data_IF_708606466906
#
_entry.id   IF_708606466906
#
_cell.length_a   1.000
_cell.length_b   1.000
_cell.length_c   1.000
_cell.angle_alpha   90.00
_cell.angle_beta   90.00
_cell.angle_gamma   90.00
#
_symmetry.space_group_name_H-M   'P 1'
#
loop_
_entity.id
_entity.type
_entity.pdbx_description
1 polymer ?
#
# COMPACT_ATOMS: atom_id res chain seq x y z
N UNK A 1 -31.43 1.93 -23.34
CA UNK A 1 -32.61 2.56 -22.93
C UNK A 1 -32.47 3.99 -23.60
N UNK A 2 -32.78 4.18 -24.86
CA UNK A 2 -32.73 5.90 -25.59
C UNK A 2 -33.43 6.47 -24.77
N UNK A 3 -32.91 7.08 -23.85
CA UNK A 3 -33.34 8.63 -23.22
C UNK A 3 -33.80 9.46 -24.10
N UNK A 4 -35.08 10.27 -24.81
CA UNK A 4 -35.31 11.10 -25.50
C UNK A 4 -35.05 12.33 -25.10
N UNK A 5 -33.63 13.11 -25.44
CA UNK A 5 -33.64 14.36 -25.20
C UNK A 5 -32.81 14.95 -25.86
N UNK A 6 -32.80 15.30 -26.93
CA UNK A 6 -31.72 15.87 -27.80
C UNK A 6 -30.96 17.41 -27.67
N UNK A 7 -31.56 17.86 -26.52
CA UNK A 7 -30.84 19.09 -26.06
C UNK A 7 -30.90 18.76 -24.52
N UNK A 8 -30.72 17.80 -23.70
CA UNK A 8 -30.15 17.57 -22.26
C UNK A 8 -31.03 18.44 -21.30
N UNK A 9 -32.37 19.02 -22.10
CA UNK A 9 -32.75 20.22 -21.01
C UNK A 9 -33.26 19.24 -19.92
N UNK A 10 -33.92 18.02 -20.26
CA UNK A 10 -34.68 17.14 -19.33
C UNK A 10 -33.76 17.32 -18.22
N UNK A 11 -32.08 16.99 -19.09
CA UNK A 11 -30.87 16.60 -17.41
C UNK A 11 -30.56 17.65 -16.61
N UNK A 12 -30.93 19.27 -17.37
CA UNK A 12 -30.70 20.14 -16.86
C UNK A 12 -31.46 20.36 -15.51
N UNK A 13 -33.02 20.32 -15.97
CA UNK A 13 -33.92 20.39 -15.05
C UNK A 13 -33.75 18.93 -13.58
N UNK A 14 -33.63 18.26 -14.13
CA UNK A 14 -33.66 16.90 -12.94
C UNK A 14 -32.03 17.68 -12.27
N UNK A 15 -31.09 18.30 -12.66
CA UNK A 15 -29.50 18.33 -11.70
C UNK A 15 -30.18 19.59 -10.96
N UNK A 16 -31.13 20.44 -11.78
CA UNK A 16 -31.68 21.51 -10.66
C UNK A 16 -32.66 21.27 -9.30
N UNK A 17 -33.14 19.70 -9.78
CA UNK A 17 -34.00 19.21 -8.80
C UNK A 17 -33.02 18.32 -7.38
N UNK A 18 -31.79 18.06 -7.99
CA UNK A 18 -30.67 17.26 -7.34
C UNK A 18 -30.20 18.42 -6.45
N UNK A 19 -29.89 19.43 -7.15
CA UNK A 19 -29.13 20.50 -6.00
C UNK A 19 -30.32 21.18 -5.29
N UNK A 20 -31.55 21.38 -5.23
CA UNK A 20 -32.68 21.56 -4.54
C UNK A 20 -32.82 20.48 -2.99
N UNK A 21 -32.69 19.24 -3.67
CA UNK A 21 -32.06 18.27 -2.48
C UNK A 21 -31.31 18.51 -1.67
N UNK A 22 -30.22 18.49 -2.83
CA UNK A 22 -29.06 18.34 -1.28
C UNK A 22 -29.04 20.12 -0.80
N UNK A 23 -29.47 21.33 -1.12
CA UNK A 23 -29.67 22.16 -0.13
C UNK A 23 -30.45 21.88 1.04
N UNK A 24 -31.66 21.22 0.67
CA UNK A 24 -32.72 21.03 1.80
C UNK A 24 -32.14 20.01 2.84
N UNK A 25 -31.58 18.79 1.87
CA UNK A 25 -31.26 17.93 2.97
C UNK A 25 -29.71 18.56 4.22
N UNK A 26 -28.96 19.75 3.09
CA UNK A 26 -27.80 19.90 4.21
C UNK A 26 -28.62 21.18 5.11
N UNK A 27 -29.52 21.47 5.21
CA UNK A 27 -30.21 22.36 6.10
C UNK A 27 -30.70 21.78 7.05
N UNK A 28 -31.64 20.65 6.74
CA UNK A 28 -31.81 19.69 7.71
C UNK A 28 -30.77 18.86 8.59
N UNK A 29 -29.95 18.17 7.94
CA UNK A 29 -28.89 17.73 8.89
C UNK A 29 -28.05 19.00 9.55
N UNK A 30 -27.57 20.08 9.37
CA UNK A 30 -26.98 20.99 9.53
C UNK A 30 -27.06 21.79 10.37
N UNK A 31 -28.48 22.62 10.34
CA UNK A 31 -29.08 23.22 10.81
C UNK A 31 -30.51 22.79 11.88
N UNK A 32 -31.16 21.29 11.25
CA UNK A 32 -31.91 20.89 12.20
C UNK A 32 -33.26 21.23 12.04
N UNK A 33 -33.15 21.80 10.65
CA UNK A 33 -34.88 22.82 10.19
C UNK A 33 -35.56 21.56 10.23
N UNK A 34 -35.83 20.60 10.93
CA UNK A 34 -36.84 19.40 10.45
C UNK A 34 -38.42 19.88 9.71
N UNK A 35 -38.51 21.16 9.86
CA UNK A 35 -39.51 21.78 8.93
C UNK A 35 -39.90 21.56 7.18
N UNK A 36 -38.54 21.39 7.05
CA UNK A 36 -38.30 21.10 5.60
C UNK A 36 -38.53 19.08 5.10
N UNK A 37 -38.41 18.47 6.10
CA UNK A 37 -38.33 16.90 6.09
C UNK A 37 -39.57 16.76 5.08
N UNK A 38 -40.85 17.66 4.94
CA UNK A 38 -42.20 17.56 4.19
C UNK A 38 -41.90 17.80 2.96
N UNK A 39 -40.68 18.48 2.61
CA UNK A 39 -40.53 18.86 0.79
C UNK A 39 -39.21 18.14 0.34
N UNK A 40 -39.17 16.57 1.11
CA UNK A 40 -37.53 16.16 0.75
C UNK A 40 -38.34 15.01 -0.18
N UNK A 41 -39.79 14.79 -0.62
CA UNK A 41 -40.34 13.84 -1.55
C UNK A 41 -40.43 14.58 -2.88
N UNK A 42 -40.83 16.21 -2.98
CA UNK A 42 -40.86 16.55 -4.03
C UNK A 42 -39.76 15.91 -5.14
N UNK A 43 -38.56 15.73 -4.92
CA UNK A 43 -37.63 15.57 -6.13
C UNK A 43 -38.19 14.49 -7.10
N UNK A 44 -38.65 13.15 -5.69
CA UNK A 44 -38.91 11.87 -6.44
C UNK A 44 -39.93 12.11 -7.50
N UNK A 45 -41.32 12.69 -7.31
CA UNK A 45 -42.07 13.33 -8.23
C UNK A 45 -41.67 14.31 -9.88
N UNK A 46 -40.72 15.13 -9.43
CA UNK A 46 -40.34 15.44 -10.70
C UNK A 46 -39.36 14.43 -11.64
N UNK A 47 -38.74 13.71 -10.51
CA UNK A 47 -38.25 12.62 -11.45
C UNK A 47 -38.81 11.82 -12.23
N UNK A 48 -39.77 11.17 -11.52
CA UNK A 48 -40.93 10.20 -12.53
C UNK A 48 -41.32 11.13 -13.41
N UNK A 49 -41.61 12.56 -13.46
CA UNK A 49 -41.84 13.03 -14.84
C UNK A 49 -40.57 13.16 -16.04
N UNK A 50 -39.95 12.81 -15.72
CA UNK A 50 -38.57 13.24 -16.27
C UNK A 50 -37.99 12.18 -17.00
N UNK A 51 -38.16 10.96 -15.95
CA UNK A 51 -37.76 10.10 -16.52
C UNK A 51 -38.76 8.33 -16.84
N UNK A 52 -40.18 8.56 -16.54
CA UNK A 52 -41.26 7.97 -17.06
C UNK A 52 -40.94 7.26 -18.13
N UNK A 53 -40.94 6.21 -18.25
CA UNK A 53 -40.62 5.37 -19.65
C UNK A 53 -41.19 3.96 -19.67
N UNK A 54 -41.25 3.63 -20.84
CA UNK A 54 -41.91 1.85 -20.89
C UNK A 54 -40.92 0.72 -20.72
N UNK A 55 -39.92 1.64 -20.46
CA UNK A 55 -38.54 0.21 -20.31
C UNK A 55 -38.81 0.41 -18.48
N UNK A 56 -38.38 -0.94 -18.03
CA UNK A 56 -38.16 -0.92 -16.91
C UNK A 56 -36.19 -1.15 -16.68
N UNK A 57 -36.09 -0.26 -16.04
CA UNK A 57 -34.17 -0.24 -16.36
C UNK A 57 -34.04 -1.46 -15.15
N UNK A 58 -32.84 -2.51 -14.96
CA UNK A 58 -32.30 -2.50 -13.19
C UNK A 58 -32.01 -1.98 -12.65
N UNK A 59 -32.57 -2.24 -11.16
CA UNK A 59 -32.47 -1.50 -10.05
C UNK A 59 -30.87 -1.38 -9.61
N UNK A 60 -29.64 -0.99 -9.82
CA UNK A 60 -28.69 -1.01 -8.91
C UNK A 60 -28.73 -0.10 -7.22
N UNK A 61 -28.20 -0.92 -6.67
CA UNK A 61 -27.81 -0.31 -5.54
C UNK A 61 -26.51 0.82 -5.96
N UNK A 62 -26.85 2.05 -5.20
CA UNK A 62 -25.63 3.26 -5.63
C UNK A 62 -24.37 2.28 -4.61
N UNK A 63 -23.73 1.91 -4.88
CA UNK A 63 -22.32 1.11 -4.82
C UNK A 63 -21.30 2.19 -4.88
N UNK A 64 -21.75 2.35 -6.38
CA UNK A 64 -20.64 3.54 -7.03
C UNK A 64 -20.22 4.70 -6.05
N UNK A 65 -20.98 5.39 -5.67
CA UNK A 65 -20.45 6.04 -4.35
C UNK A 65 -19.93 6.29 -3.31
N UNK A 66 -20.72 5.21 -2.79
CA UNK A 66 -19.44 4.97 -1.51
C UNK A 66 -18.71 3.82 -1.52
N UNK A 67 -17.89 3.51 -2.78
CA UNK A 67 -16.60 3.02 -3.15
C UNK A 67 -16.33 3.91 -3.31
N UNK A 68 -16.47 5.12 -4.55
CA UNK A 68 -15.47 6.23 -4.68
C UNK A 68 -15.19 7.05 -3.47
N UNK A 69 -16.17 6.95 -2.39
CA UNK A 69 -15.56 7.79 -0.93
C UNK A 69 -14.84 6.70 -0.21
N UNK A 70 -14.82 5.30 -0.05
CA UNK A 70 -13.90 4.70 0.28
C UNK A 70 -12.50 5.16 -0.29
N UNK A 71 -12.60 4.93 -2.22
CA UNK A 71 -11.29 5.31 -3.12
C UNK A 71 -10.73 5.94 -2.59
N UNK A 72 -11.41 7.66 -2.51
CA UNK A 72 -11.05 9.02 -1.97
C UNK A 72 -10.63 8.92 -0.44
N UNK A 73 -10.88 8.51 0.67
CA UNK A 73 -10.62 8.74 1.72
C UNK A 73 -9.20 7.44 1.79
N UNK A 74 -8.82 6.47 1.06
CA UNK A 74 -7.50 5.74 0.96
C UNK A 74 -6.26 6.39 0.19
N UNK A 75 -7.36 6.92 -1.27
CA UNK A 75 -6.14 8.02 -1.36
C UNK A 75 -5.77 9.07 -0.52
N UNK A 76 -6.76 9.93 -0.01
CA UNK A 76 -6.17 10.92 0.49
C UNK A 76 -5.67 10.29 2.35
N UNK A 77 -5.31 9.05 2.98
CA UNK A 77 -4.70 8.49 3.25
C UNK A 77 -3.17 8.41 3.52
N UNK A 78 -2.88 8.33 1.87
CA UNK A 78 -1.42 7.81 1.32
C UNK A 78 -1.16 9.45 1.13
N UNK A 79 -1.76 10.36 1.12
CA UNK A 79 -1.20 11.50 0.79
C UNK A 79 -0.83 12.07 2.28
N UNK A 80 -1.72 11.78 3.08
CA UNK A 80 -1.31 12.62 5.08
C UNK A 80 -0.60 11.38 5.11
N UNK A 81 -0.08 10.35 4.96
CA UNK A 81 0.88 9.42 5.35
C UNK A 81 2.05 10.35 4.84
N UNK A 82 3.26 10.33 3.50
CA UNK A 82 3.54 11.58 3.09
C UNK A 82 3.96 12.44 3.88
N UNK A 83 2.68 13.63 3.54
CA UNK A 83 2.62 14.88 4.76
C UNK A 83 3.22 14.62 5.99
N UNK A 84 2.74 13.66 6.95
CA UNK A 84 3.18 13.17 8.04
C UNK A 84 4.35 12.69 8.30
N UNK A 85 5.53 12.71 7.26
CA UNK A 85 6.93 12.13 7.08
C UNK A 85 7.70 13.07 6.73
N UNK A 86 7.33 14.22 6.15
CA UNK A 86 8.02 15.49 5.78
C UNK A 86 8.66 16.45 6.84
N UNK A 87 10.14 16.68 6.74
CA UNK A 87 10.50 17.59 7.70
C UNK A 87 9.88 18.80 7.85
N UNK A 88 9.76 19.66 9.14
CA UNK A 88 9.24 20.53 9.71
C UNK A 88 9.33 21.93 8.27
N UNK A 89 9.99 21.89 7.46
CA UNK A 89 10.59 23.18 6.91
C UNK A 89 9.45 22.93 5.64
N UNK A 90 9.79 21.83 5.10
CA UNK A 90 8.87 21.28 3.80
C UNK A 90 7.45 21.34 4.30
N UNK A 91 7.27 20.96 5.56
CA UNK A 91 5.59 20.83 5.55
C UNK A 91 4.88 21.94 5.81
N UNK A 92 5.81 22.91 6.16
CA UNK A 92 4.94 24.72 5.82
C UNK A 92 4.14 24.85 4.80
N UNK A 93 4.79 24.87 3.31
CA UNK A 93 5.11 24.94 2.01
C UNK A 93 3.82 23.98 1.57
N UNK A 94 3.62 23.30 2.11
CA UNK A 94 2.76 22.18 1.52
C UNK A 94 1.32 21.71 1.93
N UNK A 95 0.41 22.18 1.22
CA UNK A 95 -1.15 21.69 1.68
C UNK A 95 -1.32 20.54 0.62
N UNK A 96 -1.93 19.65 1.26
CA UNK A 96 -2.92 18.29 0.22
C UNK A 96 -3.08 18.77 -0.98
N UNK A 97 -3.74 19.28 -1.19
CA UNK A 97 -4.22 19.98 -2.63
C UNK A 97 -2.59 20.53 -3.47
N UNK A 98 -2.24 21.51 -2.82
CA UNK A 98 -0.56 22.00 -3.58
C UNK A 98 0.14 20.42 -4.06
N UNK A 99 0.31 19.67 -3.05
CA UNK A 99 1.10 18.84 -2.99
C UNK A 99 0.58 18.04 -4.15
N UNK A 100 -0.40 17.37 -3.97
CA UNK A 100 -1.08 16.42 -5.19
C UNK A 100 -0.89 17.08 -6.66
N UNK A 101 -1.74 18.10 -7.06
CA UNK A 101 -1.01 19.17 -8.09
C UNK A 101 0.06 19.57 -8.52
N UNK A 102 0.88 19.84 -7.68
CA UNK A 102 2.35 20.27 -8.43
C UNK A 102 3.74 19.40 -7.67
N UNK A 103 3.51 18.92 -6.73
CA UNK A 103 4.93 18.48 -5.87
C UNK A 103 4.77 16.77 -7.01
N UNK A 104 4.03 15.65 -6.91
CA UNK A 104 3.39 14.61 -6.70
C UNK A 104 3.51 13.97 -8.63
N UNK A 105 3.40 15.26 -9.39
CA UNK A 105 3.91 14.44 -10.89
C UNK A 105 5.11 14.70 -11.28
N UNK A 106 6.14 16.09 -10.45
CA UNK A 106 7.26 16.32 -10.93
C UNK A 106 7.97 15.13 -9.56
N UNK A 107 7.80 14.84 -8.67
CA UNK A 107 8.85 13.63 -7.62
C UNK A 107 8.82 12.54 -8.84
N UNK A 108 7.21 11.88 -9.15
CA UNK A 108 7.51 10.78 -9.57
C UNK A 108 8.13 11.12 -11.00
N UNK A 109 8.15 11.51 -11.76
CA UNK A 109 8.57 11.68 -13.00
C UNK A 109 10.14 11.58 -12.61
N UNK A 110 10.88 12.90 -11.26
CA UNK A 110 11.96 12.34 -11.46
C UNK A 110 12.73 11.44 -10.53
N UNK A 111 11.64 10.56 -10.21
CA UNK A 111 11.92 9.04 -9.52
C UNK A 111 11.64 8.30 -10.72
N UNK A 112 11.07 8.47 -11.56
CA UNK A 112 11.41 7.17 -12.45
C UNK A 112 12.30 7.39 -13.88
N UNK A 113 13.26 8.03 -13.93
CA UNK A 113 14.06 8.89 -14.95
C UNK A 113 14.53 7.33 -15.45
N UNK A 114 14.71 6.81 -16.40
CA UNK A 114 15.04 5.97 -16.85
C UNK A 114 16.77 5.55 -17.47
N UNK A 115 17.11 6.91 -18.06
CA UNK A 115 18.47 6.51 -19.32
C UNK A 115 19.69 6.48 -17.97
N UNK A 116 20.32 5.29 -17.38
CA UNK A 116 21.39 5.17 -16.42
C UNK A 116 22.24 4.83 -17.84
N UNK A 117 22.96 5.17 -18.50
CA UNK A 117 24.40 4.58 -19.14
C UNK A 117 25.42 5.11 -19.66
N UNK A 118 25.64 6.59 -17.90
CA UNK A 118 26.84 7.11 -18.40
C UNK A 118 27.22 7.76 -16.82
N UNK A 119 28.58 7.98 -16.62
CA UNK A 119 29.62 7.86 -14.86
C UNK A 119 29.13 9.68 -14.21
N UNK A 120 28.03 10.65 -15.44
CA UNK A 120 27.16 11.32 -14.44
C UNK A 120 26.53 11.38 -13.35
N UNK A 121 25.50 9.15 -13.54
CA UNK A 121 24.61 8.91 -13.53
C UNK A 121 24.70 8.88 -12.19
N UNK A 122 25.78 8.93 -11.39
CA UNK A 122 26.29 8.18 -10.07
C UNK A 122 25.46 9.62 -8.89
N UNK A 123 25.81 10.63 -9.47
CA UNK A 123 25.10 11.97 -9.09
C UNK A 123 23.79 11.85 -8.58
N UNK A 124 23.21 11.92 -10.30
CA UNK A 124 21.88 11.61 -10.13
C UNK A 124 21.12 10.77 -9.57
N UNK A 125 21.51 9.75 -9.34
CA UNK A 125 21.12 8.60 -8.45
C UNK A 125 21.10 8.61 -6.96
N UNK A 126 22.45 9.33 -6.51
CA UNK A 126 22.82 10.44 -5.12
C UNK A 126 21.75 11.36 -4.77
N UNK A 127 20.95 12.26 -5.55
CA UNK A 127 20.12 13.15 -5.54
C UNK A 127 19.03 12.71 -5.91
N UNK A 128 18.54 11.41 -6.12
CA UNK A 128 17.42 10.95 -6.26
C UNK A 128 17.23 10.09 -4.92
N UNK A 129 18.50 9.52 -4.38
CA UNK A 129 18.03 9.22 -3.13
C UNK A 129 18.26 9.74 -2.18
N UNK A 130 18.89 11.07 -2.36
CA UNK A 130 18.26 12.00 -1.06
C UNK A 130 16.92 12.51 -1.11
N UNK A 131 16.76 13.05 -2.10
CA UNK A 131 15.24 13.37 -2.40
C UNK A 131 13.97 12.03 -1.97
N UNK A 132 14.66 11.18 -2.19
CA UNK A 132 13.26 9.96 -1.62
C UNK A 132 13.81 9.66 -0.07
N UNK A 133 14.76 9.62 0.31
CA UNK A 133 14.69 10.07 2.24
C UNK A 133 14.17 10.77 2.63
N UNK A 134 14.53 12.42 1.58
CA UNK A 134 13.52 13.67 2.28
C UNK A 134 12.02 13.30 1.99
N UNK A 135 11.73 12.96 1.54
CA UNK A 135 9.88 12.10 1.77
C UNK A 135 9.57 10.85 2.03
N UNK A 136 10.66 10.71 2.72
CA UNK A 136 10.45 8.84 3.24
C UNK A 136 9.90 7.83 2.39
N UNK A 137 10.32 8.05 1.19
CA UNK A 137 10.22 7.03 0.37
C UNK A 137 10.63 5.71 0.07
N UNK A 138 10.37 4.80 0.66
CA UNK A 138 10.87 3.45 0.18
C UNK A 138 10.35 2.50 -1.29
N UNK A 139 11.16 1.85 -1.63
CA UNK A 139 10.67 0.58 -2.58
C UNK A 139 11.01 -0.39 -1.88
N UNK A 140 9.73 -1.28 -1.69
CA UNK A 140 9.66 -2.02 -1.15
C UNK A 140 9.18 -3.56 -2.34
N UNK A 141 10.36 -4.74 -2.32
CA UNK A 141 10.12 -5.91 -3.07
C UNK A 141 8.86 -7.01 -2.69
N UNK A 142 8.13 -6.30 -3.66
CA UNK A 142 6.52 -7.35 -3.56
C UNK A 142 6.73 -8.45 -5.02
N UNK A 143 5.88 -9.57 -4.14
CA UNK A 143 6.00 -11.09 -5.37
C UNK A 143 4.48 -10.75 -5.58
N UNK A 144 4.07 -10.12 -6.63
CA UNK A 144 2.83 -9.89 -7.57
C UNK A 144 2.31 -11.44 -7.73
N UNK A 145 1.16 -11.63 -8.34
CA UNK A 145 0.35 -12.99 -8.20
C UNK A 145 0.91 -13.83 -9.41
N UNK A 146 1.54 -13.38 -10.56
CA UNK A 146 2.27 -14.26 -10.95
C UNK A 146 4.15 -14.40 -10.70
N UNK A 147 3.82 -14.40 -9.34
CA UNK A 147 5.01 -14.92 -8.88
C UNK A 147 6.64 -13.84 -9.18
N UNK A 148 6.31 -12.73 -9.84
CA UNK A 148 7.51 -11.80 -10.15
C UNK A 148 7.77 -10.95 -8.88
N UNK A 149 8.82 -10.00 -8.87
CA UNK A 149 9.63 -9.26 -8.08
C UNK A 149 9.53 -8.24 -8.77
N UNK A 150 8.52 -7.36 -7.86
CA UNK A 150 8.14 -5.88 -8.35
C UNK A 150 8.42 -5.04 -7.13
N UNK A 151 8.79 -4.27 -7.50
CA UNK A 151 9.45 -2.91 -6.71
C UNK A 151 8.14 -2.02 -6.41
N UNK A 152 7.45 -1.97 -5.11
CA UNK A 152 6.04 -0.81 -5.11
C UNK A 152 6.89 0.15 -4.49
N UNK A 153 6.31 1.67 -4.87
CA UNK A 153 6.40 2.55 -3.31
C UNK A 153 5.83 2.14 -2.42
N UNK A 154 6.54 2.60 -0.94
CA UNK A 154 5.47 3.02 0.01
C UNK A 154 5.92 4.15 0.59
N UNK A 155 5.13 5.10 0.74
CA UNK A 155 3.77 5.12 0.56
C UNK A 155 3.18 5.25 -1.22
N UNK A 156 2.34 4.38 -1.26
CA UNK A 156 2.08 4.12 -2.73
C UNK A 156 1.38 5.07 -3.87
N UNK A 157 2.46 6.12 -4.07
CA UNK A 157 2.29 7.25 -4.61
C UNK A 157 1.59 6.71 -6.03
N UNK A 158 2.28 5.63 -6.70
CA UNK A 158 1.76 5.37 -8.14
C UNK A 158 0.36 4.96 -8.24
N UNK A 159 -0.11 4.90 -7.20
CA UNK A 159 -1.71 4.82 -7.29
C UNK A 159 -2.64 6.19 -7.53
N UNK A 160 -2.32 7.39 -7.28
CA UNK A 160 -2.40 8.75 -7.12
C UNK A 160 -2.43 9.53 -8.39
N UNK A 161 -1.48 8.83 -9.53
CA UNK A 161 -1.20 8.93 -10.55
C UNK A 161 -1.84 8.44 -11.80
N UNK A 162 -2.34 7.18 -11.43
CA UNK A 162 -3.34 6.94 -12.54
C UNK A 162 -4.34 7.65 -12.96
N UNK A 163 -4.86 9.28 -12.27
CA UNK A 163 -5.55 9.71 -13.06
C UNK A 163 -5.14 10.59 -13.81
N UNK A 164 -4.17 10.92 -13.42
CA UNK A 164 -3.87 12.20 -14.09
C UNK A 164 -2.70 11.67 -15.82
N UNK A 165 -2.47 10.47 -15.27
CA UNK A 165 -1.87 9.45 -17.01
C UNK A 165 -2.02 8.36 -16.80
N UNK A 166 -3.32 8.18 -17.62
CA UNK A 166 -3.10 6.52 -17.89
C UNK A 166 -2.38 5.95 -18.80
N UNK A 167 -1.59 6.29 -19.79
CA UNK A 167 -0.61 6.16 -20.06
C UNK A 167 0.91 5.83 -19.56
N UNK A 168 0.85 6.03 -18.51
CA UNK A 168 2.22 6.04 -17.64
C UNK A 168 2.41 4.46 -16.85
N UNK A 169 3.34 3.81 -17.59
CA UNK A 169 3.41 2.43 -16.84
C UNK A 169 4.79 2.90 -16.16
N UNK A 170 4.46 3.60 -14.77
CA UNK A 170 5.47 3.61 -13.81
C UNK A 170 6.00 2.18 -13.49
N UNK A 171 5.10 1.23 -13.64
CA UNK A 171 5.36 -0.11 -12.91
C UNK A 171 6.21 -0.86 -13.60
N UNK A 172 6.52 -0.97 -15.03
CA UNK A 172 6.58 -2.16 -16.15
C UNK A 172 8.18 -2.06 -16.10
N UNK A 173 9.20 -1.03 -16.96
CA UNK A 173 10.20 -1.14 -17.25
C UNK A 173 11.18 -0.67 -16.60
N UNK A 174 11.51 -0.40 -15.48
CA UNK A 174 12.50 -0.46 -14.43
C UNK A 174 12.85 -0.71 -13.34
N UNK A 175 12.44 -2.07 -13.13
CA UNK A 175 12.90 -2.64 -12.10
C UNK A 175 14.00 -3.08 -11.74
N UNK A 176 14.95 -3.08 -12.72
CA UNK A 176 16.24 -3.23 -12.39
C UNK A 176 17.06 -1.90 -11.50
N UNK A 177 16.54 -0.91 -11.61
CA UNK A 177 16.68 0.53 -11.20
C UNK A 177 15.88 0.85 -10.18
N UNK A 178 15.26 0.65 -10.09
CA UNK A 178 14.88 0.83 -8.62
C UNK A 178 15.71 -0.58 -7.61
N UNK A 179 15.40 -1.26 -8.20
CA UNK A 179 16.51 -2.38 -7.31
C UNK A 179 17.92 -1.40 -6.97
N UNK A 180 18.67 -0.89 -8.10
CA UNK A 180 19.68 -0.35 -7.24
C UNK A 180 19.29 0.54 -6.44
N UNK A 181 18.66 1.80 -6.41
CA UNK A 181 17.78 2.75 -5.33
C UNK A 181 17.36 1.94 -3.89
N UNK A 182 16.68 0.79 -4.18
CA UNK A 182 16.74 0.31 -3.15
C UNK A 182 17.67 0.21 -1.92
N UNK A 183 18.75 -0.28 -2.80
CA UNK A 183 19.90 -0.61 -1.63
C UNK A 183 20.42 0.59 -1.11
N UNK A 184 20.62 1.45 -1.91
CA UNK A 184 21.13 2.48 -2.06
C UNK A 184 20.24 3.90 -0.69
N UNK A 185 19.27 3.42 -0.76
CA UNK A 185 18.06 4.06 0.52
C UNK A 185 18.38 3.77 1.60
N UNK A 186 18.91 2.02 2.08
CA UNK A 186 18.80 0.87 2.72
C UNK A 186 20.23 1.69 3.49
N UNK A 187 20.97 1.37 2.68
CA UNK A 187 22.64 2.32 2.93
C UNK A 187 22.77 3.38 3.54
N UNK A 188 21.80 4.69 2.69
CA UNK A 188 21.68 5.71 3.86
C UNK A 188 20.65 5.62 4.94
N UNK A 189 19.51 4.90 5.21
CA UNK A 189 18.94 5.00 6.12
C UNK A 189 19.93 4.31 7.49
N UNK A 190 21.01 3.06 7.27
CA UNK A 190 21.75 3.15 8.36
C UNK A 190 22.71 3.76 8.18
N UNK A 191 23.06 4.27 7.52
CA UNK A 191 23.89 5.57 7.81
C UNK A 191 23.63 6.84 8.54
N UNK A 192 22.72 7.37 8.34
CA UNK A 192 22.15 7.97 9.30
C UNK A 192 21.72 7.71 10.55
N UNK A 193 21.33 6.26 10.89
CA UNK A 193 20.90 6.14 12.22
C UNK A 193 22.38 5.62 12.94
N UNK A 194 23.43 5.16 12.22
CA UNK A 194 24.88 5.27 12.88
C UNK A 194 25.35 6.32 13.40
N UNK A 195 24.91 7.49 12.55
CA UNK A 195 25.43 9.14 12.87
C UNK A 195 24.52 9.52 14.15
N UNK A 196 23.53 9.08 14.44
CA UNK A 196 22.53 9.44 15.65
C UNK A 196 22.98 8.64 16.73
N UNK A 197 23.03 7.62 16.62
CA UNK A 197 23.94 6.66 17.88
C UNK A 197 25.22 7.60 18.55
N UNK A 198 26.49 7.79 17.49
CA UNK A 198 27.76 8.59 17.91
C UNK A 198 27.26 9.90 18.42
N UNK A 199 25.94 10.64 18.62
CA UNK A 199 25.85 11.99 19.17
C UNK A 199 25.24 11.86 20.61
N UNK A 200 24.91 10.76 21.00
CA UNK A 200 23.79 10.32 22.26
C UNK A 200 25.35 9.42 23.13
N UNK A 201 26.59 9.37 22.77
CA UNK A 201 27.54 9.31 23.46
C UNK A 201 27.83 10.17 24.43
N UNK A 202 28.04 10.22 25.50
CA UNK A 202 28.56 11.64 26.55
C UNK A 202 29.97 11.11 26.62
N UNK A 203 31.01 11.98 26.08
CA UNK A 203 32.11 11.99 26.04
C UNK A 203 33.06 11.84 27.21
N UNK A 204 32.59 11.82 28.52
CA UNK A 204 32.68 12.05 30.18
C UNK A 204 33.12 10.75 30.61
N UNK A 205 33.04 9.68 30.22
CA UNK A 205 33.46 8.43 30.96
C UNK A 205 34.49 7.96 30.09
N UNK A 206 35.61 8.64 30.04
CA UNK A 206 36.92 8.12 29.47
C UNK A 206 37.79 8.19 30.64
N UNK A 207 37.79 6.76 30.94
CA UNK A 207 38.93 6.19 31.64
C UNK A 207 40.25 5.86 30.86
N UNK A 208 41.19 6.21 31.98
CA UNK A 208 42.63 5.94 30.97
C UNK A 208 43.14 4.85 30.48
N UNK A 209 44.11 4.94 29.27
CA UNK A 209 44.59 4.36 28.50
C UNK A 209 44.80 3.16 29.63
N UNK A 210 44.77 2.21 30.08
CA UNK A 210 45.60 1.04 30.42
C UNK A 210 45.63 -0.44 29.79
N UNK A 211 46.57 -0.97 29.60
CA UNK A 211 47.24 -1.94 28.99
C UNK A 211 46.14 -2.71 28.49
N UNK A 212 45.48 -3.42 27.39
CA UNK A 212 45.07 -4.75 27.18
C UNK A 212 45.77 -6.09 27.48
N UNK A 213 45.01 -6.06 28.46
CA UNK A 213 45.79 -7.75 29.14
C UNK A 213 44.35 -8.50 27.94
N UNK A 214 44.90 -9.88 26.58
CA UNK A 214 44.11 -10.04 25.98
C UNK A 214 43.13 -10.99 27.03
N UNK A 215 42.20 -10.62 27.81
CA UNK A 215 41.50 -12.15 27.91
C UNK A 215 40.77 -12.87 27.15
N UNK A 216 41.29 -14.25 27.33
CA UNK A 216 41.06 -15.22 26.02
C UNK A 216 39.21 -15.53 26.53
N UNK A 217 38.72 -15.13 25.49
CA UNK A 217 37.09 -15.41 25.18
C UNK A 217 37.09 -16.81 26.01
N UNK A 218 35.99 -16.59 27.08
CA UNK A 218 35.19 -18.11 27.20
C UNK A 218 34.75 -18.60 26.00
N UNK A 219 34.92 -19.76 25.79
CA UNK A 219 33.94 -20.57 24.61
C UNK A 219 32.35 -20.20 24.64
N UNK A 220 31.94 -19.91 23.91
CA UNK A 220 30.29 -19.44 23.63
C UNK A 220 29.25 -20.80 23.98
N UNK A 221 29.18 -20.95 25.11
CA UNK A 221 28.12 -21.78 25.18
C UNK A 221 26.60 -21.67 24.48
N UNK A 222 26.84 -22.62 23.44
CA UNK A 222 25.50 -22.78 22.65
C UNK A 222 24.36 -23.46 24.01
N UNK A 223 23.32 -22.52 24.51
CA UNK A 223 22.34 -23.30 24.72
C UNK A 223 21.44 -24.25 23.96
N UNK A 224 20.70 -25.38 24.53
CA UNK A 224 20.37 -26.32 23.08
C UNK A 224 18.80 -25.56 22.83
N UNK A 225 17.99 -25.51 22.42
CA UNK A 225 16.59 -24.62 21.45
C UNK A 225 15.91 -25.45 22.71
N UNK A 226 15.13 -24.55 23.63
CA UNK A 226 14.27 -24.85 24.61
C UNK A 226 12.78 -24.75 23.77
N UNK A 227 12.09 -25.17 24.08
CA UNK A 227 10.21 -25.81 24.05
C UNK A 227 9.80 -24.00 24.54
N UNK A 228 8.55 -24.19 23.98
CA UNK A 228 7.69 -23.01 25.20
C UNK A 228 7.42 -22.87 26.35
N UNK A 229 7.40 -24.13 27.15
CA UNK A 229 7.87 -24.11 28.76
C UNK A 229 9.00 -24.59 29.27
N UNK A 230 9.82 -23.71 28.37
CA UNK A 230 12.32 -23.65 29.22
C UNK A 230 12.19 -24.85 29.26
N UNK A 231 11.74 -26.21 28.53
CA UNK A 231 12.49 -27.85 28.55
C UNK A 231 13.47 -27.87 27.24
N UNK A 232 14.11 -28.31 27.33
CA UNK A 232 15.55 -28.47 26.58
C UNK A 232 15.18 -29.56 25.40
N UNK A 233 14.77 -29.35 23.94
CA UNK A 233 14.46 -30.25 23.26
C UNK A 233 15.84 -31.37 22.65
N UNK A 234 15.52 -32.29 23.32
CA UNK A 234 16.43 -33.57 22.93
C UNK A 234 15.68 -34.55 21.76
N UNK A 235 16.15 -34.17 20.42
CA UNK A 235 16.33 -34.57 19.20
C UNK A 235 16.66 -36.18 19.63
N UNK A 236 15.74 -37.14 20.40
CA UNK A 236 15.71 -38.86 20.11
C UNK A 236 16.31 -39.39 18.46
N UNK A 237 17.52 -39.51 18.35
CA UNK A 237 17.99 -40.43 17.23
C UNK A 237 17.92 -41.75 17.59
N UNK A 238 17.32 -42.49 16.51
CA UNK A 238 16.88 -44.14 15.93
C UNK A 238 18.39 -44.11 15.10
N UNK A 239 19.58 -44.79 15.38
CA UNK A 239 20.38 -45.07 14.68
C UNK A 239 19.53 -46.49 13.64
N UNK A 240 19.73 -46.34 12.97
CA UNK A 240 21.16 -46.93 11.73
C UNK A 240 21.06 -46.83 10.53
N UNK A 241 22.39 -47.31 9.95
CA UNK A 241 22.93 -46.89 8.48
C UNK A 241 23.34 -46.06 7.26
N UNK A 242 24.17 -46.62 6.73
CA UNK A 242 25.04 -45.85 5.87
C UNK A 242 25.03 -46.02 4.45
N UNK A 243 24.61 -44.80 3.88
CA UNK A 243 24.75 -43.90 2.41
C UNK A 243 25.39 -42.78 1.84
N UNK A 244 26.68 -42.77 1.52
CA UNK A 244 26.39 -41.18 1.01
C UNK A 244 25.23 -40.59 0.35
N UNK A 245 25.17 -38.92 0.38
CA UNK A 245 24.40 -38.40 -0.36
C UNK A 245 24.98 -37.01 -0.37
N UNK A 246 25.02 -36.35 -0.90
CA UNK A 246 25.93 -35.14 -0.93
C UNK A 246 24.76 -33.69 -0.27
N UNK A 247 25.28 -33.03 1.04
CA UNK A 247 24.90 -32.04 1.24
C UNK A 247 24.25 -30.74 0.08
N UNK A 248 23.55 -30.91 -0.03
CA UNK A 248 22.42 -29.81 -0.97
C UNK A 248 21.81 -29.65 0.29
N UNK A 249 22.35 -28.44 1.07
CA UNK A 249 21.01 -27.98 2.04
C UNK A 249 20.27 -26.80 1.27
N UNK A 250 19.03 -27.68 0.50
CA UNK A 250 17.76 -26.98 -0.17
C UNK A 250 17.08 -26.54 0.86
N UNK A 251 17.51 -25.88 2.01
CA UNK A 251 16.55 -25.14 3.14
C UNK A 251 14.96 -25.03 1.83
N UNK A 252 14.38 -25.39 2.23
CA UNK A 252 12.86 -25.31 0.85
C UNK A 252 12.29 -23.92 1.95
N UNK A 253 12.24 -22.81 1.33
CA UNK A 253 12.08 -21.53 2.36
C UNK A 253 10.40 -21.32 1.92
N UNK A 254 9.72 -22.19 2.98
CA UNK A 254 8.43 -22.26 3.12
C UNK A 254 7.44 -20.52 3.52
N UNK A 255 7.39 -20.03 2.55
CA UNK A 255 6.74 -18.89 2.98
C UNK A 255 4.92 -18.74 3.12
N UNK A 256 3.88 -18.25 4.00
CA UNK A 256 2.62 -17.89 3.71
C UNK A 256 2.40 -16.73 3.78
N UNK A 257 1.20 -16.52 3.04
CA UNK A 257 0.44 -15.46 2.22
C UNK A 257 -0.08 -14.86 3.19
N UNK A 258 -0.06 -14.31 4.07
CA UNK A 258 -1.53 -13.15 5.38
C UNK A 258 -2.50 -12.51 3.87
N UNK A 259 -3.94 -13.61 4.35
CA UNK A 259 -5.10 -12.90 3.44
C UNK A 259 -5.44 -11.78 4.76
N UNK A 260 -5.40 -10.66 4.61
CA UNK A 260 -6.46 -9.33 5.64
C UNK A 260 -7.43 -9.52 5.53
N UNK A 261 -8.14 -9.99 4.97
CA UNK A 261 -10.11 -10.81 5.14
C UNK A 261 -10.08 -12.14 4.58
N UNK A 262 -11.02 -12.36 6.12
CA UNK A 262 -11.59 -13.78 5.75
C UNK A 262 -13.10 -13.90 5.28
N UNK A 263 -12.69 -15.06 4.20
CA UNK A 263 -13.83 -15.21 3.33
C UNK A 263 -14.95 -16.67 3.99
N UNK A 264 -16.11 -15.56 4.63
CA UNK A 264 -16.61 -16.89 4.77
C UNK A 264 -17.60 -17.52 4.07
N UNK A 265 -17.97 -18.59 3.37
CA UNK A 265 -17.93 -19.31 2.49
C UNK A 265 -19.52 -19.63 2.80
N UNK A 266 -20.62 -19.63 1.89
CA UNK A 266 -22.10 -20.13 2.22
C UNK A 266 -22.00 -21.61 2.08
N UNK A 267 -23.49 -22.02 2.96
CA UNK A 267 -23.65 -23.71 3.32
C UNK A 267 -23.82 -23.91 1.78
N UNK A 268 -23.05 -25.44 1.10
CA UNK A 268 -23.84 -25.55 -0.08
C UNK A 268 -24.11 -27.04 0.26
N UNK A 269 -24.92 -27.65 -0.48
CA UNK A 269 -25.50 -29.84 -0.50
C UNK A 269 -24.52 -30.08 -1.25
N UNK A 270 -23.24 -31.03 -0.86
CA UNK A 270 -22.68 -31.36 -1.81
C UNK A 270 -23.18 -32.66 -2.26
N UNK A 271 -23.01 -33.03 -3.58
CA UNK A 271 -23.26 -33.96 -3.93
C UNK A 271 -22.50 -35.92 -4.06
N UNK A 272 -23.26 -36.80 -3.74
CA UNK A 272 -22.47 -38.01 -3.53
C UNK A 272 -20.98 -38.16 -4.48
N UNK A 273 -21.46 -37.64 -5.41
CA UNK A 273 -19.67 -38.24 -6.46
C UNK A 273 -18.85 -37.11 -6.05
N UNK A 274 -18.78 -36.09 -5.19
CA UNK A 274 -18.21 -34.88 -4.51
C UNK A 274 -17.55 -36.38 -3.25
N UNK A 275 -17.83 -36.63 -3.03
CA UNK A 275 -16.94 -37.57 -2.02
C UNK A 275 -16.38 -38.90 -2.96
N UNK A 276 -16.87 -39.37 -4.29
CA UNK A 276 -16.32 -40.43 -4.82
C UNK A 276 -15.04 -39.94 -5.30
N UNK A 277 -14.45 -38.87 -5.76
CA UNK A 277 -13.76 -38.37 -6.48
C UNK A 277 -12.44 -38.30 -5.96
N UNK A 278 -11.87 -38.44 -4.83
CA UNK A 278 -11.00 -38.60 -3.85
C UNK A 278 -10.26 -39.63 -4.35
N UNK A 279 -10.43 -40.76 -4.95
CA UNK A 279 -9.70 -42.06 -5.17
C UNK A 279 -9.32 -42.73 -6.80
N UNK A 280 -9.67 -41.84 -7.39
CA UNK A 280 -9.15 -42.01 -9.01
C UNK A 280 -7.85 -41.30 -9.25
N UNK A 281 -7.02 -40.52 -7.75
CA UNK A 281 -5.52 -40.43 -9.13
C UNK A 281 -4.81 -40.78 -7.82
N UNK A 282 -4.67 -42.25 -7.94
CA UNK A 282 -3.43 -42.41 -7.33
C UNK A 282 -2.56 -43.94 -8.35
#
# INVERSE_FOLDING_TARGET
MKFHDTACTKLMEASQWMIFYDQLNTKINTKQEFSFLSYLPYPLISFHRFFAGSVKPRLEYARMDYEAYLEFKRNEGIVLSVLSQLPANLKRDFNKNTFITIVLPYLMKIISSPDIKTPHEKQIIANIVNIMVTFDLQYVKERNEDGQLVFRLEPPLDRLLQFFNKNNKFGGQQQSFRQIVSHEIELAKIRKHAVNTTKTFDPKLRAKPGEYSIMEQSPIEIKPPVDFFGRPITTASKISKEGKKNKDDTSSTIWFRYNESSSTAVRTYPRVNEFLAADLYS
#
